data_IF_976447865678
#
_entry.id   IF_976447865678
#
_cell.length_a   1.000
_cell.length_b   1.000
_cell.length_c   1.000
_cell.angle_alpha   90.00
_cell.angle_beta   90.00
_cell.angle_gamma   90.00
#
_symmetry.space_group_name_H-M   'P 1'
#
loop_
_entity.id
_entity.type
_entity.pdbx_description
1 polymer ?
#
# COMPACT_ATOMS: atom_id res chain seq x y z
N UNK A 1 -5.89 -7.19 18.41
CA UNK A 1 -7.36 -6.40 18.30
C UNK A 1 -7.72 -6.54 19.88
N UNK A 2 -8.90 -8.02 19.35
CA UNK A 2 -9.95 -8.45 20.35
C UNK A 2 -9.43 -8.19 21.46
N UNK A 3 -8.22 -9.29 21.94
CA UNK A 3 -7.86 -8.88 23.09
C UNK A 3 -7.27 -7.77 23.55
N UNK A 4 -6.85 -7.04 22.90
CA UNK A 4 -6.15 -5.30 23.18
C UNK A 4 -8.19 -4.29 23.66
N UNK A 5 -8.75 -4.65 22.97
CA UNK A 5 -10.27 -3.74 23.57
C UNK A 5 -10.87 -4.84 24.73
N UNK A 6 -10.83 -6.19 24.83
CA UNK A 6 -10.89 -6.68 26.02
C UNK A 6 -10.02 -6.63 27.50
N UNK A 7 -8.71 -6.00 27.05
CA UNK A 7 -7.95 -5.98 28.66
C UNK A 7 -8.42 -5.07 29.45
N UNK A 8 -9.08 -4.68 29.51
CA UNK A 8 -9.65 -3.83 30.64
C UNK A 8 -11.03 -4.59 31.12
N UNK A 9 -11.52 -5.08 30.40
CA UNK A 9 -13.15 -6.15 30.98
C UNK A 9 -12.31 -7.18 31.95
N UNK A 10 -10.94 -7.78 31.13
CA UNK A 10 -10.59 -9.20 31.81
C UNK A 10 -9.91 -9.03 33.02
N UNK A 11 -8.68 -7.81 32.83
CA UNK A 11 -8.05 -7.82 33.86
C UNK A 11 -8.01 -6.69 34.89
N UNK A 12 -9.50 -5.66 34.62
CA UNK A 12 -9.59 -4.53 35.86
C UNK A 12 -8.69 -3.79 35.56
N UNK A 13 -7.42 -3.90 34.68
CA UNK A 13 -6.69 -2.50 34.66
C UNK A 13 -7.13 -1.49 33.64
N UNK A 14 -6.52 -0.23 34.47
CA UNK A 14 -6.54 1.05 34.19
C UNK A 14 -6.00 1.16 32.67
N UNK A 15 -6.40 0.83 31.09
CA UNK A 15 -5.85 0.69 30.82
C UNK A 15 -6.12 1.58 29.13
N UNK A 16 -7.03 2.60 29.89
CA UNK A 16 -7.23 3.73 28.98
C UNK A 16 -7.10 4.83 29.36
N UNK A 17 -6.10 5.38 28.46
CA UNK A 17 -5.51 6.86 27.98
C UNK A 17 -6.57 7.78 27.70
N UNK A 18 -7.24 6.98 26.72
CA UNK A 18 -8.19 7.60 25.87
C UNK A 18 -9.74 7.80 26.56
N UNK A 19 -9.89 9.58 26.36
CA UNK A 19 -11.22 10.04 26.91
C UNK A 19 -12.06 9.17 25.63
N UNK A 20 -13.34 8.96 26.29
CA UNK A 20 -14.44 8.25 25.27
C UNK A 20 -15.59 9.45 25.55
N UNK A 21 -15.01 10.61 24.79
CA UNK A 21 -15.66 11.96 24.62
C UNK A 21 -16.10 11.77 22.59
N UNK A 22 -17.53 12.94 22.38
CA UNK A 22 -17.20 12.85 21.42
C UNK A 22 -16.29 13.56 20.60
N UNK A 23 -15.33 14.30 21.12
CA UNK A 23 -14.80 15.47 20.53
C UNK A 23 -13.28 14.55 20.44
N UNK A 24 -13.06 13.60 21.67
CA UNK A 24 -11.65 12.76 20.81
C UNK A 24 -12.06 11.69 19.36
N UNK A 25 -13.61 11.50 18.99
CA UNK A 25 -13.60 10.67 17.76
C UNK A 25 -13.98 11.75 16.39
N UNK A 26 -14.15 13.01 16.78
CA UNK A 26 -14.13 13.90 15.61
C UNK A 26 -12.84 14.58 15.05
N UNK A 27 -12.79 13.90 13.56
CA UNK A 27 -10.85 14.62 13.67
C UNK A 27 -11.42 15.92 13.60
N UNK A 28 -10.28 16.83 13.62
CA UNK A 28 -10.21 18.15 13.45
C UNK A 28 -9.22 18.18 11.72
N UNK A 29 -10.37 18.99 11.26
CA UNK A 29 -10.19 19.36 9.77
C UNK A 29 -9.21 20.19 9.38
N UNK A 30 -7.66 20.07 10.31
CA UNK A 30 -6.75 21.67 10.17
C UNK A 30 -5.83 20.91 8.79
N UNK A 31 -4.77 21.20 8.10
CA UNK A 31 -3.80 21.68 7.40
C UNK A 31 -3.14 20.30 7.52
N UNK A 32 -3.08 19.70 9.17
CA UNK A 32 -2.35 18.55 9.14
C UNK A 32 -3.16 16.93 8.52
N UNK A 33 -4.19 17.28 8.98
CA UNK A 33 -4.98 16.12 8.51
C UNK A 33 -5.07 15.67 7.29
N UNK A 34 -5.26 16.59 6.25
CA UNK A 34 -5.24 16.82 4.90
C UNK A 34 -3.89 16.62 4.18
N UNK A 35 -2.54 16.89 4.74
CA UNK A 35 -1.30 16.64 4.54
C UNK A 35 -1.38 15.02 4.85
N UNK A 36 -1.88 14.66 5.61
CA UNK A 36 -1.39 12.90 6.15
C UNK A 36 -2.47 12.44 4.92
N UNK A 37 -3.51 12.91 4.39
CA UNK A 37 -4.81 11.94 3.73
C UNK A 37 -3.81 10.88 2.35
N UNK A 38 -2.99 11.51 2.09
CA UNK A 38 -2.46 10.10 0.97
C UNK A 38 -1.72 9.61 1.81
N UNK A 39 -1.05 9.73 2.80
CA UNK A 39 -0.55 8.08 4.01
C UNK A 39 -1.84 7.34 4.39
N UNK A 40 -3.06 8.02 4.32
CA UNK A 40 -4.51 6.87 4.47
C UNK A 40 -4.72 6.38 3.27
N UNK A 41 -4.75 7.11 2.10
CA UNK A 41 -4.87 6.57 0.73
C UNK A 41 -4.33 5.09 0.64
N UNK A 42 -2.69 5.17 0.82
CA UNK A 42 -1.47 4.43 0.68
C UNK A 42 -1.87 3.04 1.08
N UNK A 43 -2.44 3.69 3.06
CA UNK A 43 -2.10 2.21 3.75
C UNK A 43 -3.72 1.51 3.47
N UNK A 44 -4.40 1.81 2.97
CA UNK A 44 -5.97 0.81 2.30
C UNK A 44 -5.40 0.36 0.91
N UNK A 45 -4.70 0.82 0.30
CA UNK A 45 -4.22 0.65 -1.25
C UNK A 45 -3.49 -1.27 -1.19
N UNK A 46 -3.12 -1.32 -2.79
CA UNK A 46 -2.20 -2.34 -2.41
C UNK A 46 -3.35 -4.00 -3.26
N UNK A 47 -4.61 -3.38 -2.91
CA UNK A 47 -5.88 -4.88 -3.49
C UNK A 47 -5.38 -5.36 -5.18
N UNK A 48 -4.96 -4.29 -5.64
CA UNK A 48 -4.42 -4.72 -7.40
C UNK A 48 -3.19 -5.01 -7.46
N UNK A 49 -2.80 -5.34 -6.63
CA UNK A 49 -0.95 -6.69 -6.63
C UNK A 49 -2.06 -7.79 -7.10
N UNK A 50 -2.72 -8.33 -6.46
CA UNK A 50 -3.50 -9.26 -6.93
C UNK A 50 -3.96 -9.36 -8.40
N UNK A 51 -4.17 -8.88 -9.39
CA UNK A 51 -5.15 -8.73 -10.70
C UNK A 51 -3.98 -9.45 -11.51
N UNK A 52 -2.99 -9.29 -11.85
CA UNK A 52 -2.22 -10.59 -13.02
C UNK A 52 -2.62 -11.95 -12.87
N UNK A 53 -3.08 -12.51 -11.59
CA UNK A 53 -3.23 -13.56 -11.33
C UNK A 53 -4.63 -14.43 -11.14
N UNK A 54 -5.21 -13.41 -11.72
CA UNK A 54 -7.14 -13.49 -12.27
C UNK A 54 -7.16 -15.08 -12.89
N UNK A 55 -6.17 -14.15 -14.05
CA UNK A 55 -6.43 -15.58 -15.34
C UNK A 55 -6.22 -16.91 -14.76
N UNK A 56 -5.52 -17.31 -13.50
CA UNK A 56 -5.22 -18.87 -13.24
C UNK A 56 -6.47 -19.19 -12.35
N UNK A 57 -7.45 -18.51 -11.62
CA UNK A 57 -8.27 -18.73 -10.77
C UNK A 57 -9.27 -19.35 -11.54
N UNK A 58 -9.33 -20.62 -11.31
CA UNK A 58 -10.93 -21.49 -12.23
C UNK A 58 -12.39 -20.67 -12.30
N UNK A 59 -12.54 -19.96 -11.31
CA UNK A 59 -14.07 -18.99 -11.93
C UNK A 59 -13.49 -17.47 -11.05
N UNK A 60 -12.08 -16.67 -12.40
CA UNK A 60 -12.59 -15.74 -12.54
C UNK A 60 -13.25 -14.38 -11.92
N UNK A 61 -14.50 -14.62 -12.77
CA UNK A 61 -15.41 -13.50 -11.97
C UNK A 61 -16.17 -13.99 -10.98
N UNK A 62 -16.24 -15.01 -10.82
CA UNK A 62 -17.08 -15.18 -9.20
C UNK A 62 -15.93 -15.21 -8.31
N UNK A 63 -14.53 -15.48 -8.11
CA UNK A 63 -13.49 -16.07 -6.95
C UNK A 63 -13.17 -15.04 -6.88
N UNK A 64 -12.32 -14.05 -7.94
CA UNK A 64 -11.66 -12.74 -7.84
C UNK A 64 -12.58 -11.78 -6.71
N UNK A 65 -14.04 -11.61 -7.39
CA UNK A 65 -15.05 -10.62 -6.88
C UNK A 65 -15.32 -10.84 -5.48
N UNK A 66 -15.51 -12.15 -5.23
CA UNK A 66 -15.74 -12.26 -4.17
C UNK A 66 -14.65 -12.09 -3.31
N UNK A 67 -13.03 -12.28 -3.84
CA UNK A 67 -12.42 -12.28 -2.76
C UNK A 67 -11.90 -10.47 -2.45
N UNK A 68 -12.24 -9.68 -3.54
CA UNK A 68 -12.20 -8.34 -3.53
C UNK A 68 -13.49 -7.58 -2.67
N UNK A 69 -14.38 -7.96 -2.50
CA UNK A 69 -15.04 -7.72 -1.27
C UNK A 69 -14.91 -8.03 0.21
N UNK A 70 -14.55 -9.36 -0.30
CA UNK A 70 -14.01 -9.67 1.76
C UNK A 70 -12.75 -9.09 2.04
N UNK A 71 -11.95 -8.67 1.35
CA UNK A 71 -10.55 -8.05 1.82
C UNK A 71 -10.91 -6.46 1.86
N UNK A 72 -11.79 -5.83 0.83
CA UNK A 72 -12.23 -4.91 1.14
C UNK A 72 -12.80 -4.50 2.93
N UNK A 73 -13.74 -5.42 3.25
CA UNK A 73 -14.45 -5.51 4.09
C UNK A 73 -13.82 -5.52 5.33
N UNK A 74 -12.52 -6.84 5.44
CA UNK A 74 -11.27 -7.14 6.11
C UNK A 74 -10.40 -5.94 6.48
N UNK A 75 -10.21 -5.45 5.59
CA UNK A 75 -9.56 -4.25 5.23
C UNK A 75 -10.17 -2.74 6.30
N UNK A 76 -11.18 -2.99 6.28
CA UNK A 76 -11.84 -1.75 6.45
C UNK A 76 -12.20 -2.01 8.17
N UNK A 77 -12.74 -3.19 8.30
CA UNK A 77 -12.51 -3.57 9.50
C UNK A 77 -11.02 -3.57 10.74
N UNK A 78 -10.40 -4.06 9.78
CA UNK A 78 -9.55 -4.06 10.29
C UNK A 78 -8.47 -2.69 10.84
N UNK A 79 -8.59 -2.10 9.86
CA UNK A 79 -7.99 -0.14 10.00
C UNK A 79 -8.82 0.66 11.45
N UNK A 80 -10.15 0.22 11.13
CA UNK A 80 -10.84 0.94 12.65
C UNK A 80 -10.77 0.39 13.62
N UNK A 81 -11.02 -1.08 13.89
CA UNK A 81 -10.41 -1.68 15.34
C UNK A 81 -9.08 -1.70 15.48
N UNK A 82 -8.47 -1.69 14.90
CA UNK A 82 -7.11 -1.84 14.81
C UNK A 82 -6.49 -0.32 15.35
N UNK A 83 -6.75 0.78 14.68
CA UNK A 83 -6.50 2.03 14.92
C UNK A 83 -7.48 2.74 16.16
N UNK A 84 -8.58 2.12 16.94
CA UNK A 84 -8.79 2.20 18.23
C UNK A 84 -8.42 1.55 19.22
N UNK A 85 -7.82 0.10 19.11
CA UNK A 85 -7.14 -0.62 19.96
C UNK A 85 -5.99 -0.16 20.13
N UNK A 86 -5.26 0.46 18.97
CA UNK A 86 -3.68 0.89 19.62
C UNK A 86 -3.74 2.49 19.57
N UNK A 87 -5.32 2.77 19.76
CA UNK A 87 -5.05 4.58 20.08
C UNK A 87 -5.11 4.52 22.19
N UNK A 88 -6.06 2.74 22.36
CA UNK A 88 -6.39 2.69 23.93
C UNK A 88 -5.28 2.12 24.29
N UNK A 89 -3.75 1.90 23.80
CA UNK A 89 -2.39 1.87 23.84
C UNK A 89 -1.61 2.37 24.34
N UNK A 90 -2.32 4.06 24.11
CA UNK A 90 -1.11 4.92 23.69
C UNK A 90 -1.51 6.12 24.38
N UNK A 91 -0.98 6.91 25.23
CA UNK A 91 -1.30 8.48 25.65
C UNK A 91 -1.00 9.68 24.47
N UNK A 92 -2.22 10.08 23.68
CA UNK A 92 -2.22 10.83 22.97
C UNK A 92 -1.02 12.13 23.23
N UNK A 93 -1.10 12.64 24.20
CA UNK A 93 -0.10 13.78 24.48
C UNK A 93 1.58 13.18 24.62
N UNK A 94 1.56 11.88 25.07
CA UNK A 94 3.07 11.45 25.18
C UNK A 94 3.21 10.00 24.35
N UNK A 95 3.25 10.26 22.87
CA UNK A 95 3.52 9.62 21.45
C UNK A 95 5.14 9.28 20.96
N UNK A 96 5.18 7.89 21.59
CA UNK A 96 6.84 8.05 20.90
C UNK A 96 7.01 8.36 19.60
N UNK A 97 8.50 8.42 19.76
CA UNK A 97 8.88 8.99 17.99
C UNK A 97 8.92 8.37 17.10
N UNK A 98 9.17 6.84 17.39
CA UNK A 98 9.08 5.97 16.76
C UNK A 98 7.75 5.13 16.39
N UNK A 99 6.91 5.50 16.95
CA UNK A 99 5.59 4.68 17.03
C UNK A 99 5.22 3.80 15.75
N UNK A 100 5.39 4.88 14.55
CA UNK A 100 5.08 4.11 13.27
C UNK A 100 5.78 2.60 13.04
N UNK A 101 6.99 2.71 13.32
CA UNK A 101 7.46 1.40 12.95
C UNK A 101 7.81 0.50 13.92
N UNK A 102 7.73 1.03 15.36
CA UNK A 102 7.66 0.39 16.96
C UNK A 102 6.53 0.20 17.59
N UNK A 103 5.41 0.87 17.21
CA UNK A 103 4.25 0.69 17.66
C UNK A 103 3.29 -0.33 17.86
N UNK A 104 3.50 -1.43 17.25
CA UNK A 104 2.77 -2.41 17.33
C UNK A 104 3.62 -3.25 18.37
N UNK A 105 4.49 -3.32 18.23
CA UNK A 105 5.57 -4.02 19.30
C UNK A 105 4.92 -3.54 20.75
N UNK A 106 5.31 -2.16 20.82
CA UNK A 106 5.07 -1.54 22.25
C UNK A 106 3.48 -1.90 22.67
N UNK A 107 2.31 -1.99 21.75
CA UNK A 107 0.87 -2.27 21.95
C UNK A 107 1.08 -3.75 22.59
N UNK A 108 1.66 -4.53 21.86
CA UNK A 108 1.88 -6.18 22.15
C UNK A 108 2.84 -6.31 23.39
N UNK A 109 3.42 -5.30 23.62
CA UNK A 109 4.35 -5.18 24.82
C UNK A 109 3.29 -5.49 26.66
N UNK A 110 3.07 -3.89 26.05
CA UNK A 110 1.75 -4.26 27.28
C UNK A 110 0.20 -4.83 27.07
N UNK A 111 0.10 -5.08 26.45
CA UNK A 111 -0.68 -6.23 26.52
C UNK A 111 -0.10 -7.48 27.10
N UNK A 112 0.62 -7.97 26.97
CA UNK A 112 1.46 -9.40 27.48
C UNK A 112 1.83 -8.72 29.13
N UNK A 113 1.89 -7.40 29.49
CA UNK A 113 2.11 -6.79 31.00
C UNK A 113 0.26 -7.17 31.34
N UNK A 114 -0.16 -6.75 30.73
CA UNK A 114 -2.10 -6.81 30.97
C UNK A 114 -2.28 -8.20 31.37
N UNK A 115 -2.05 -8.73 30.39
CA UNK A 115 -2.51 -10.32 31.28
C UNK A 115 -1.83 -11.23 31.59
N UNK A 116 -0.30 -10.73 32.35
CA UNK A 116 0.69 -11.28 32.95
C UNK A 116 1.35 -11.98 32.56
N UNK A 117 1.86 -12.30 31.04
CA UNK A 117 2.45 -13.29 30.09
C UNK A 117 3.67 -13.03 30.11
N UNK A 118 4.22 -11.82 30.44
CA UNK A 118 5.50 -11.41 29.67
C UNK A 118 5.31 -11.17 28.59
N UNK A 119 6.84 -11.48 27.77
CA UNK A 119 7.02 -10.94 25.86
C UNK A 119 6.60 -12.02 25.25
N UNK A 120 5.44 -12.88 25.71
CA UNK A 120 4.57 -13.90 24.43
C UNK A 120 3.84 -13.65 23.54
N UNK A 121 3.33 -12.35 23.65
CA UNK A 121 2.59 -11.11 22.63
C UNK A 121 3.26 -10.83 21.41
N UNK A 122 4.37 -10.68 22.72
CA UNK A 122 5.49 -9.44 21.38
C UNK A 122 6.12 -10.77 20.49
N UNK A 123 6.76 -12.14 20.99
CA UNK A 123 7.74 -12.69 20.42
C UNK A 123 6.87 -13.54 18.87
N UNK A 124 4.79 -13.73 19.57
CA UNK A 124 4.30 -14.23 18.57
C UNK A 124 3.80 -13.23 17.60
N UNK A 125 4.14 -12.05 17.81
CA UNK A 125 4.05 -10.90 16.89
C UNK A 125 5.11 -10.71 15.93
N UNK A 126 5.86 -10.73 16.66
CA UNK A 126 7.51 -10.73 15.74
C UNK A 126 7.26 -11.91 14.69
N UNK A 127 7.38 -13.11 14.71
CA UNK A 127 7.30 -13.95 14.03
C UNK A 127 6.50 -13.80 13.29
N UNK A 128 4.83 -13.92 13.51
CA UNK A 128 3.98 -13.40 12.59
C UNK A 128 4.17 -12.22 11.74
N UNK A 129 4.42 -10.98 11.80
CA UNK A 129 4.69 -10.08 11.27
C UNK A 129 6.26 -10.27 10.50
N UNK A 130 7.29 -11.42 10.51
CA UNK A 130 8.21 -11.68 9.91
C UNK A 130 8.32 -12.47 8.92
N UNK A 131 7.19 -13.71 9.33
CA UNK A 131 6.45 -14.25 7.94
C UNK A 131 5.80 -13.27 6.97
N UNK A 132 4.77 -12.48 7.62
CA UNK A 132 4.09 -11.82 6.76
C UNK A 132 4.55 -10.80 6.05
N UNK A 133 5.89 -10.02 6.75
CA UNK A 133 6.94 -9.38 5.80
C UNK A 133 7.36 -10.01 4.13
N UNK A 134 8.11 -11.32 4.92
CA UNK A 134 8.41 -11.78 3.98
C UNK A 134 7.55 -12.29 2.42
N UNK A 135 5.80 -13.03 2.58
CA UNK A 135 4.68 -12.71 2.19
C UNK A 135 4.30 -11.86 1.05
N UNK A 136 4.82 -10.38 1.97
CA UNK A 136 4.32 -8.78 1.03
C UNK A 136 5.79 -8.50 0.09
N UNK A 137 7.11 -9.12 0.75
CA UNK A 137 7.95 -8.61 -0.50
C UNK A 137 8.17 -9.32 -1.26
N UNK A 138 7.82 -10.95 -1.39
CA UNK A 138 7.54 -12.01 -2.84
C UNK A 138 6.76 -10.97 -3.80
N UNK A 139 5.46 -10.94 -2.91
CA UNK A 139 4.53 -10.62 -3.81
C UNK A 139 4.44 -9.02 -4.30
N UNK A 140 5.34 -7.92 -3.80
CA UNK A 140 5.42 -7.15 -3.87
C UNK A 140 6.67 -6.38 -5.24
N UNK A 141 7.28 -7.64 -5.16
CA UNK A 141 8.36 -7.88 -6.29
C UNK A 141 7.96 -8.58 -7.35
N UNK A 142 6.69 -9.52 -7.45
CA UNK A 142 6.54 -10.75 -8.71
C UNK A 142 5.34 -10.11 -9.14
N UNK A 143 4.39 -9.31 -8.44
CA UNK A 143 3.15 -9.02 -9.17
C UNK A 143 2.93 -7.97 -9.85
N UNK A 144 3.97 -6.48 -9.62
CA UNK A 144 4.20 -5.32 -10.32
C UNK A 144 4.92 -5.74 -11.58
N UNK A 145 6.02 -6.98 -11.60
CA UNK A 145 6.54 -7.43 -12.99
C UNK A 145 5.59 -7.96 -13.84
N UNK A 146 5.06 -9.03 -13.61
CA UNK A 146 4.29 -9.73 -14.31
C UNK A 146 3.16 -9.04 -14.57
N UNK A 147 2.09 -7.79 -14.17
CA UNK A 147 1.58 -6.91 -14.60
C UNK A 147 1.88 -6.11 -16.00
N UNK A 148 3.33 -5.78 -15.76
CA UNK A 148 3.78 -5.32 -16.68
C UNK A 148 4.56 -6.11 -18.21
N UNK A 149 5.18 -7.02 -17.82
CA UNK A 149 5.46 -8.20 -18.62
C UNK A 149 4.06 -9.17 -19.31
N UNK A 150 3.16 -9.20 -18.75
CA UNK A 150 2.32 -10.41 -19.08
C UNK A 150 0.92 -9.12 -20.47
N UNK A 151 1.15 -7.66 -19.92
CA UNK A 151 0.26 -6.79 -20.52
C UNK A 151 1.12 -6.06 -21.68
N UNK A 152 2.35 -5.58 -21.65
CA UNK A 152 3.30 -5.28 -22.31
C UNK A 152 3.27 -6.32 -23.64
N UNK A 153 3.82 -5.08 -24.57
CA UNK A 153 4.03 -5.31 -26.23
C UNK A 153 5.41 -5.48 -26.13
N UNK A 154 6.22 -6.91 -26.87
CA UNK A 154 7.54 -7.13 -26.75
C UNK A 154 8.27 -6.04 -27.44
N UNK A 155 7.56 -5.25 -28.26
CA UNK A 155 8.33 -3.88 -28.91
C UNK A 155 8.79 -2.88 -28.12
N UNK A 156 8.14 -2.63 -26.73
CA UNK A 156 8.49 -1.81 -25.68
C UNK A 156 9.11 -2.17 -24.26
N UNK A 157 9.57 -3.32 -24.44
CA UNK A 157 9.98 -3.97 -23.65
C UNK A 157 11.19 -4.66 -24.00
N UNK A 158 12.32 -4.83 -23.34
CA UNK A 158 13.56 -5.96 -23.99
C UNK A 158 13.50 -7.37 -24.05
N UNK A 159 13.86 -7.80 -24.55
CA UNK A 159 13.06 -9.46 -25.30
C UNK A 159 13.70 -10.35 -23.89
N UNK A 160 14.76 -9.70 -23.23
CA UNK A 160 15.84 -10.58 -22.53
C UNK A 160 14.51 -10.90 -21.01
N UNK A 161 13.99 -9.85 -20.67
CA UNK A 161 13.17 -9.56 -19.77
C UNK A 161 12.04 -10.94 -19.70
N UNK A 162 11.64 -11.23 -20.63
CA UNK A 162 10.40 -11.78 -20.99
C UNK A 162 10.67 -13.60 -20.24
N UNK A 163 12.26 -13.69 -20.59
CA UNK A 163 12.57 -15.01 -20.20
C UNK A 163 12.05 -15.81 -18.82
N UNK A 164 11.37 -16.41 -19.15
CA UNK A 164 10.98 -17.49 -17.71
C UNK A 164 10.96 -19.17 -18.10
N UNK A 165 11.83 -19.40 -16.41
CA UNK A 165 11.97 -20.78 -15.82
C UNK A 165 11.03 -21.54 -15.77
N UNK A 166 11.38 -22.86 -15.54
CA UNK A 166 10.46 -23.94 -15.91
C UNK A 166 9.03 -23.49 -15.15
N UNK A 167 9.48 -22.47 -14.24
CA UNK A 167 8.13 -22.27 -13.22
C UNK A 167 7.20 -21.23 -13.35
N UNK A 168 7.35 -20.68 -14.66
CA UNK A 168 6.84 -19.45 -15.26
C UNK A 168 7.10 -17.99 -14.43
N UNK A 169 8.37 -17.92 -14.39
CA UNK A 169 8.80 -16.88 -13.63
C UNK A 169 10.05 -15.99 -14.30
N UNK A 170 9.43 -14.73 -14.25
CA UNK A 170 10.36 -13.97 -15.08
C UNK A 170 11.88 -13.92 -14.26
N UNK A 171 12.81 -14.73 -14.78
CA UNK A 171 13.60 -14.41 -13.69
C UNK A 171 14.44 -13.10 -14.03
N UNK A 172 15.05 -12.77 -15.30
CA UNK A 172 15.54 -11.55 -15.70
C UNK A 172 15.34 -10.30 -15.15
N UNK A 173 13.54 -10.44 -15.45
CA UNK A 173 13.02 -9.03 -14.87
C UNK A 173 13.14 -9.29 -12.84
N UNK A 174 13.15 -10.74 -12.33
CA UNK A 174 13.49 -10.29 -11.03
C UNK A 174 14.69 -9.60 -10.86
N UNK A 175 15.89 -10.19 -11.22
CA UNK A 175 17.02 -9.97 -11.06
C UNK A 175 17.10 -8.39 -11.42
N UNK A 176 16.55 -7.39 -12.06
CA UNK A 176 16.71 -6.53 -12.38
C UNK A 176 16.19 -5.60 -11.43
N UNK A 177 15.03 -5.93 -10.90
CA UNK A 177 14.17 -5.35 -9.97
C UNK A 177 14.62 -5.05 -8.87
N UNK A 178 15.31 -6.86 -8.61
CA UNK A 178 16.63 -6.87 -7.10
C UNK A 178 17.50 -5.91 -6.95
N UNK A 179 18.11 -5.78 -8.43
CA UNK A 179 19.31 -4.51 -8.50
C UNK A 179 18.69 -3.14 -8.29
N UNK A 180 17.33 -2.84 -8.86
CA UNK A 180 17.67 -1.61 -8.69
C UNK A 180 16.54 -1.75 -7.26
N UNK A 181 16.14 -1.97 -6.27
CA UNK A 181 15.76 -2.03 -4.78
C UNK A 181 16.68 -1.99 -4.22
N UNK A 182 17.89 -2.94 -4.60
CA UNK A 182 18.88 -2.76 -3.84
C UNK A 182 19.74 -1.66 -3.69
N UNK A 183 19.64 -0.93 -5.32
CA UNK A 183 20.34 0.35 -5.27
C UNK A 183 19.62 1.32 -4.12
N UNK A 184 18.66 1.58 -4.50
CA UNK A 184 17.16 2.28 -3.74
C UNK A 184 17.20 2.42 -2.46
N UNK A 185 17.86 1.03 -1.81
CA UNK A 185 18.09 0.96 -0.19
C UNK A 185 19.35 0.92 0.36
N UNK A 186 20.34 0.90 -0.50
CA UNK A 186 21.93 0.90 0.00
C UNK A 186 22.27 2.52 -0.37
N UNK A 187 21.92 3.23 -1.05
CA UNK A 187 21.96 4.65 -1.64
C UNK A 187 21.97 5.31 -0.62
N UNK A 188 20.44 5.43 -0.27
CA UNK A 188 19.98 6.26 0.80
C UNK A 188 20.60 6.04 2.39
N UNK A 189 21.09 4.57 2.61
CA UNK A 189 21.70 4.22 3.90
C UNK A 189 23.09 4.74 3.78
N UNK A 190 24.10 5.15 3.08
CA UNK A 190 25.22 5.84 3.40
C UNK A 190 24.57 7.26 3.67
N UNK A 191 23.68 7.79 3.59
CA UNK A 191 23.90 9.43 3.55
C UNK A 191 22.73 9.93 5.10
N UNK A 192 21.83 8.87 5.73
CA UNK A 192 21.47 8.83 6.85
C UNK A 192 21.39 7.92 8.26
N UNK A 193 21.09 8.86 9.13
CA UNK A 193 21.85 8.40 10.39
C UNK A 193 21.16 7.33 11.01
N UNK A 194 19.73 6.80 10.83
CA UNK A 194 19.18 5.41 10.89
C UNK A 194 18.14 5.40 9.92
N UNK A 195 17.80 3.83 10.41
CA UNK A 195 17.17 3.06 9.46
C UNK A 195 15.66 3.38 9.77
N UNK A 196 15.36 4.00 10.95
CA UNK A 196 13.89 4.64 10.95
C UNK A 196 13.52 5.58 10.03
N UNK A 197 14.62 6.77 10.06
CA UNK A 197 14.31 8.01 9.19
C UNK A 197 14.40 7.65 7.75
N UNK A 198 14.75 6.10 7.64
CA UNK A 198 15.00 6.13 5.82
C UNK A 198 13.62 5.64 5.11
N UNK A 199 13.01 4.77 6.56
CA UNK A 199 11.54 3.95 6.33
C UNK A 199 10.96 4.49 6.57
N UNK A 200 10.76 5.91 7.33
CA UNK A 200 9.54 7.27 7.27
C UNK A 200 9.15 7.36 6.05
N UNK A 201 11.09 8.08 5.21
CA UNK A 201 11.19 8.78 4.31
C UNK A 201 10.61 8.05 2.81
N UNK A 202 10.90 6.66 2.54
CA UNK A 202 10.56 5.27 1.98
C UNK A 202 9.10 5.66 1.97
N UNK A 203 8.40 5.24 2.96
CA UNK A 203 6.79 5.32 2.81
C UNK A 203 6.41 6.49 2.44
N UNK A 204 6.88 7.96 3.12
CA UNK A 204 6.31 9.27 2.61
C UNK A 204 6.49 9.42 1.28
N UNK A 205 7.80 8.95 0.44
CA UNK A 205 7.21 9.01 -1.57
C UNK A 205 6.70 8.21 -1.42
N UNK A 206 6.46 6.66 -1.51
CA UNK A 206 5.39 5.90 -1.78
C UNK A 206 4.49 6.21 -1.40
N UNK A 207 3.28 6.70 -0.05
CA UNK A 207 2.47 7.40 -0.06
C UNK A 207 2.29 8.69 -1.16
N UNK A 208 3.02 9.13 -2.41
CA UNK A 208 2.65 9.90 -3.08
C UNK A 208 2.46 9.50 -4.24
N UNK A 209 3.59 8.54 -4.83
CA UNK A 209 3.76 7.63 -5.93
C UNK A 209 2.66 6.66 -6.11
N UNK A 210 2.62 5.76 -5.14
CA UNK A 210 1.45 5.00 -5.47
C UNK A 210 0.11 5.07 -5.87
N UNK A 211 -0.96 6.63 -4.60
CA UNK A 211 -2.07 6.78 -5.12
C UNK A 211 -2.17 7.48 -6.44
N UNK A 212 -0.80 8.24 -7.27
CA UNK A 212 -0.50 8.33 -8.44
C UNK A 212 -1.18 7.44 -9.42
N UNK A 213 -0.56 6.33 -8.91
CA UNK A 213 -1.12 5.26 -10.31
C UNK A 213 -2.53 4.27 -10.26
N UNK A 214 -3.17 4.83 -8.92
CA UNK A 214 -4.59 5.13 -8.92
C UNK A 214 -4.67 5.75 -10.07
N UNK A 215 -4.84 6.65 -10.20
CA UNK A 215 -5.76 8.15 -10.97
C UNK A 215 -5.93 7.23 -12.62
N UNK A 216 -4.66 6.66 -12.78
CA UNK A 216 -4.91 5.82 -14.22
C UNK A 216 -5.98 4.53 -14.40
N UNK A 217 -6.04 4.33 -13.28
CA UNK A 217 -7.03 3.15 -13.00
C UNK A 217 -8.38 3.74 -13.12
N UNK A 218 -8.89 4.90 -12.12
CA UNK A 218 -9.81 5.23 -12.47
C UNK A 218 -10.47 5.78 -13.61
N UNK A 219 -9.29 6.38 -14.52
CA UNK A 219 -9.28 6.80 -15.78
C UNK A 219 -9.63 5.38 -16.97
N UNK A 220 -8.54 4.77 -16.70
CA UNK A 220 -9.69 3.72 -17.15
C UNK A 220 -10.96 2.89 -17.13
N UNK A 221 -11.22 3.01 -15.64
CA UNK A 221 -12.45 2.07 -15.34
C UNK A 221 -13.77 3.18 -15.67
N UNK A 222 -13.75 4.80 -15.89
CA UNK A 222 -14.42 5.48 -16.26
C UNK A 222 -14.42 5.32 -17.80
N UNK A 223 -13.22 5.43 -18.70
CA UNK A 223 -13.49 4.67 -20.03
C UNK A 223 -14.49 3.45 -20.51
N UNK A 224 -14.05 2.39 -19.93
CA UNK A 224 -14.50 1.35 -19.92
C UNK A 224 -16.15 1.18 -20.03
N UNK A 225 -16.44 2.01 -19.08
CA UNK A 225 -17.79 3.01 -18.14
C UNK A 225 -18.86 3.46 -19.40
N UNK A 226 -18.33 4.39 -20.11
CA UNK A 226 -18.40 5.41 -21.24
C UNK A 226 -18.47 4.02 -22.25
N UNK A 227 -17.43 3.59 -22.96
CA UNK A 227 -17.30 2.49 -23.63
C UNK A 227 -18.47 1.20 -24.01
N UNK A 228 -19.45 1.22 -22.85
CA UNK A 228 -20.62 0.35 -22.33
C UNK A 228 -20.72 -0.60 -23.17
N UNK A 229 -21.05 -1.69 -23.87
CA UNK A 229 -21.20 -3.08 -24.07
C UNK A 229 -20.71 -3.64 -25.07
N UNK A 230 -20.08 -2.48 -25.63
CA UNK A 230 -18.57 -2.69 -27.02
C UNK A 230 -17.51 -4.11 -25.85
N UNK A 231 -17.03 -4.15 -24.46
CA UNK A 231 -17.00 -4.99 -24.21
C UNK A 231 -17.29 -5.95 -23.05
N UNK A 232 -17.39 -7.06 -23.49
CA UNK A 232 -18.43 -8.26 -22.48
C UNK A 232 -17.69 -8.03 -21.32
N UNK A 233 -18.14 -7.89 -19.87
CA UNK A 233 -17.51 -8.19 -18.89
C UNK A 233 -18.49 -9.23 -18.34
N UNK A 234 -17.84 -10.18 -17.88
CA UNK A 234 -18.71 -11.48 -16.95
C UNK A 234 -19.49 -10.94 -15.76
N UNK A 235 -18.71 -10.13 -15.09
CA UNK A 235 -18.75 -9.49 -13.96
C UNK A 235 -18.39 -7.86 -13.61
N UNK A 236 -19.97 -7.15 -13.27
CA UNK A 236 -20.37 -5.70 -12.78
C UNK A 236 -20.60 -5.63 -11.86
N UNK A 237 -19.79 -5.17 -10.76
CA UNK A 237 -19.92 -4.68 -9.36
C UNK A 237 -21.13 -3.40 -9.49
N UNK A 238 -20.72 -2.94 -10.37
CA UNK A 238 -21.92 -1.44 -10.36
C UNK A 238 -22.33 -1.33 -11.62
N UNK A 239 -23.76 -2.00 -11.72
CA UNK A 239 -24.78 -2.47 -12.94
C UNK A 239 -25.02 -1.17 -13.46
N UNK A 240 -25.23 -0.16 -13.11
CA UNK A 240 -25.87 1.57 -13.52
C UNK A 240 -24.56 2.17 -14.19
N UNK A 241 -24.85 2.71 -15.72
CA UNK A 241 -23.32 2.62 -16.12
C UNK A 241 -23.15 4.54 -16.06
N UNK A 242 -24.40 5.10 -15.70
CA UNK A 242 -24.08 6.26 -15.21
C UNK A 242 -23.58 6.75 -13.25
N UNK A 243 -24.22 5.74 -12.60
CA UNK A 243 -23.60 5.17 -11.31
C UNK A 243 -22.20 4.86 -11.25
N UNK A 244 -22.08 3.92 -12.20
CA UNK A 244 -20.45 3.73 -12.19
C UNK A 244 -19.29 4.76 -12.73
N UNK A 245 -19.92 5.71 -13.38
CA UNK A 245 -19.08 6.81 -13.84
C UNK A 245 -18.74 7.99 -12.69
N UNK A 246 -20.39 8.48 -11.84
CA UNK A 246 -20.16 9.33 -10.91
C UNK A 246 -18.87 8.29 -9.97
N UNK A 247 -19.18 7.28 -9.44
CA UNK A 247 -18.31 6.32 -8.46
C UNK A 247 -16.49 6.86 -8.73
N UNK A 248 -16.13 6.21 -10.59
CA UNK A 248 -14.78 6.39 -10.76
C UNK A 248 -14.62 8.05 -11.09
N UNK A 249 -15.42 9.26 -11.26
CA UNK A 249 -14.92 10.33 -10.76
C UNK A 249 -14.82 10.88 -9.70
N UNK A 250 -15.11 10.35 -8.47
CA UNK A 250 -15.44 10.62 -7.21
C UNK A 250 -13.85 9.92 -6.54
N UNK A 251 -13.47 8.58 -6.51
CA UNK A 251 -12.45 8.01 -6.43
C UNK A 251 -11.14 8.89 -6.95
N UNK A 252 -11.49 8.85 -8.53
CA UNK A 252 -10.25 10.47 -9.08
C UNK A 252 -10.06 11.45 -8.49
N UNK A 253 -11.05 12.04 -7.73
CA UNK A 253 -10.70 13.32 -7.57
C UNK A 253 -10.32 13.19 -6.01
N UNK A 254 -11.20 12.30 -4.92
CA UNK A 254 -10.60 12.04 -4.25
C UNK A 254 -9.26 11.73 -3.68
N UNK A 255 -9.15 10.63 -4.53
CA UNK A 255 -7.21 10.12 -4.62
C UNK A 255 -6.26 11.45 -5.61
N UNK A 256 -6.54 12.44 -6.25
CA UNK A 256 -6.50 13.37 -7.09
C UNK A 256 -5.58 14.32 -5.93
N UNK A 257 -6.99 14.84 -5.24
CA UNK A 257 -6.94 15.29 -4.25
C UNK A 257 -5.56 14.85 -2.65
N UNK A 258 -6.08 14.25 -2.53
CA UNK A 258 -5.07 13.42 -1.66
C UNK A 258 -3.78 13.22 -2.07
N UNK A 259 -3.22 12.91 -3.22
CA UNK A 259 -1.78 13.44 -4.06
C UNK A 259 -1.52 14.63 -3.68
N UNK A 260 -2.23 15.59 -4.07
CA UNK A 260 -1.45 16.83 -4.22
C UNK A 260 -1.44 17.30 -3.04
N UNK A 261 -1.98 17.03 -1.46
CA UNK A 261 -1.92 16.96 -0.50
C UNK A 261 -0.61 16.55 0.05
N UNK A 262 -0.42 15.45 -0.13
CA UNK A 262 0.68 14.29 0.30
C UNK A 262 2.29 14.78 -0.46
N UNK A 263 1.80 16.14 -1.45
CA UNK A 263 3.07 16.35 -1.77
C UNK A 263 3.73 17.40 -0.87
N UNK A 264 2.85 17.98 -0.88
CA UNK A 264 3.34 19.00 0.59
C UNK A 264 4.27 18.77 1.80
N UNK A 265 5.40 19.00 2.10
CA UNK A 265 6.36 18.45 3.13
C UNK A 265 6.57 19.68 3.93
N UNK A 266 6.47 20.26 5.15
CA UNK A 266 7.32 21.00 6.00
C UNK A 266 8.90 20.58 5.41
N UNK A 267 9.58 20.08 5.52
CA UNK A 267 11.27 19.22 4.99
C UNK A 267 10.86 19.20 3.78
N UNK A 268 12.00 20.99 3.22
CA UNK A 268 12.57 21.32 2.00
C UNK A 268 13.07 19.89 1.12
N UNK A 269 13.77 18.87 1.78
CA UNK A 269 14.52 17.66 1.14
C UNK A 269 13.30 16.72 0.46
N UNK A 270 12.72 16.46 1.70
CA UNK A 270 11.36 15.35 1.66
C UNK A 270 10.33 16.09 0.24
N UNK A 271 10.27 17.55 0.25
CA UNK A 271 9.21 18.15 -0.88
C UNK A 271 9.74 17.73 -2.22
N UNK A 272 10.94 18.24 -2.35
CA UNK A 272 11.65 18.10 -3.41
C UNK A 272 11.44 16.61 -4.19
N UNK A 273 11.97 15.29 -3.08
CA UNK A 273 12.00 14.18 -3.09
C UNK A 273 10.29 14.06 -3.17
N UNK A 274 9.50 14.25 -3.15
CA UNK A 274 8.41 13.82 -3.03
C UNK A 274 7.20 14.44 -4.92
N UNK A 275 8.42 15.47 -5.58
CA UNK A 275 7.87 16.04 -6.67
C UNK A 275 8.71 15.33 -7.06
N UNK A 276 10.18 15.22 -7.38
CA UNK A 276 10.84 14.68 -8.20
C UNK A 276 10.83 12.78 -8.46
N UNK A 277 10.50 12.45 -8.10
CA UNK A 277 10.28 10.94 -7.75
C UNK A 277 9.70 10.67 -8.76
N UNK A 278 8.34 11.04 -9.01
CA UNK A 278 7.38 10.10 -9.79
C UNK A 278 8.05 10.89 -10.80
N UNK A 279 8.15 12.42 -11.79
CA UNK A 279 9.27 12.12 -12.77
C UNK A 279 10.04 11.51 -12.87
N UNK A 280 11.09 11.23 -11.83
CA UNK A 280 11.86 10.24 -12.21
C UNK A 280 11.50 9.23 -12.77
N UNK A 281 10.67 8.44 -12.56
CA UNK A 281 10.38 7.14 -12.14
C UNK A 281 9.18 6.82 -13.92
N UNK A 282 8.84 8.01 -14.15
CA UNK A 282 8.33 8.39 -15.68
C UNK A 282 9.45 8.07 -16.42
N UNK A 283 10.46 9.02 -16.27
CA UNK A 283 11.53 8.92 -17.14
C UNK A 283 12.28 7.79 -17.42
N UNK A 284 12.47 6.94 -16.28
CA UNK A 284 12.61 5.36 -16.13
C UNK A 284 11.78 4.47 -17.20
N UNK A 285 10.18 5.25 -17.11
CA UNK A 285 9.48 3.86 -17.95
C UNK A 285 9.82 4.60 -19.29
N UNK A 286 10.40 6.04 -20.26
CA UNK A 286 10.31 6.06 -21.39
C UNK A 286 12.26 5.50 -21.57
N UNK A 287 12.94 4.97 -20.54
CA UNK A 287 14.01 4.44 -21.21
C UNK A 287 13.90 2.97 -21.48
N UNK A 288 12.57 2.56 -20.77
CA UNK A 288 12.58 1.08 -21.38
C UNK A 288 12.53 0.56 -22.99
N UNK A 289 11.51 1.55 -23.50
CA UNK A 289 11.12 1.10 -25.33
C UNK A 289 11.95 1.50 -26.02
N UNK A 290 13.08 2.92 -25.74
CA UNK A 290 14.77 3.07 -26.16
C UNK A 290 15.51 1.76 -26.55
N UNK A 291 15.52 1.04 -24.96
CA UNK A 291 16.60 0.14 -24.80
C UNK A 291 15.98 -1.19 -26.02
N UNK A 292 14.58 -1.21 -25.88
CA UNK A 292 14.34 -2.41 -26.91
C UNK A 292 14.30 -2.26 -27.99
N UNK A 293 14.48 -0.86 -28.21
CA UNK A 293 13.89 -0.47 -29.98
C UNK A 293 16.16 -0.90 -30.52
N UNK A 294 16.94 -0.32 -29.47
CA UNK A 294 18.08 -1.17 -29.59
C UNK A 294 18.70 -2.13 -29.63
N UNK A 295 17.73 -3.51 -29.17
CA UNK A 295 18.39 -4.39 -29.13
C UNK A 295 17.77 -4.97 -30.07
N UNK A 296 16.96 -4.52 -31.13
CA UNK A 296 16.02 -5.25 -32.36
C UNK A 296 16.97 -4.72 -33.26
N UNK A 297 17.89 -3.90 -33.36
CA UNK A 297 18.87 -3.58 -34.32
C UNK A 297 19.94 -3.89 -34.23
N UNK A 298 20.19 -5.04 -33.28
CA UNK A 298 21.62 -5.85 -33.10
C UNK A 298 21.02 -7.06 -33.30
#
# INVERSE_FOLDING_TARGET
>A
IIMMIAAPAITGADVMDIEWSVETFMPTFDSKFFLNLSILVFAVGGCEKISPYVNKMKNPAKDFSRGMITLAIMVTVCAVLGTISLGMMFDSNNIPPDLMTNGAYYAFQKLGEYYHVGDFFVVVYALTNLIGQFAVLILSIDAPLRMLLDSADENYIPKALFKQNKHGTYTNGHKLVMVIVSLLIIVPAFGIESVDVLVKWLVKVNSVCMPLRYLWVFVAYIALKKAGDKFHAEYRFVKNKTVGIIFGVWCFAFTAFACIMGIYSEDPFQLVMNIVTPFVLIGLGFIMPIIAKRSKNK
#
